data_IF_954582325070
#
_entry.id   IF_954582325070
#
_cell.length_a   1.000
_cell.length_b   1.000
_cell.length_c   1.000
_cell.angle_alpha   90.00
_cell.angle_beta   90.00
_cell.angle_gamma   90.00
#
_symmetry.space_group_name_H-M   'P 1'
#
loop_
_entity.id
_entity.type
_entity.pdbx_description
1 polymer ?
#
# COMPACT_ATOMS: atom_id res chain seq x y z
N UNK A 1 72.59 23.18 24.06
CA UNK A 1 72.62 24.20 22.96
C UNK A 1 71.62 23.04 21.53
N UNK A 2 70.49 23.60 21.37
CA UNK A 2 69.84 22.95 20.49
C UNK A 2 69.14 23.78 19.78
N UNK A 3 69.55 23.80 18.28
CA UNK A 3 69.00 23.89 16.80
C UNK A 3 68.12 23.54 16.53
N UNK A 4 66.78 24.55 16.26
CA UNK A 4 65.50 24.11 15.72
C UNK A 4 65.66 24.31 13.81
N UNK A 5 65.40 23.75 13.12
CA UNK A 5 64.90 23.51 11.75
C UNK A 5 63.80 23.91 11.59
N UNK A 6 63.89 24.73 10.48
CA UNK A 6 62.66 25.36 10.03
C UNK A 6 61.46 24.35 8.88
N UNK A 7 60.62 24.57 9.29
CA UNK A 7 59.41 23.98 8.42
C UNK A 7 59.17 24.25 6.97
N UNK A 8 59.44 23.35 5.87
CA UNK A 8 59.25 23.77 4.57
C UNK A 8 57.49 24.01 3.92
N UNK A 9 57.43 24.93 3.90
CA UNK A 9 55.74 25.41 3.24
C UNK A 9 55.52 24.91 1.62
N UNK A 10 54.77 23.55 1.52
CA UNK A 10 54.03 23.13 0.28
C UNK A 10 53.07 24.06 0.11
N UNK A 11 53.45 25.16 -1.35
CA UNK A 11 52.25 25.45 -2.15
C UNK A 11 51.23 24.54 -3.19
N UNK A 12 50.11 25.38 -2.30
CA UNK A 12 48.76 24.57 -3.12
C UNK A 12 49.02 25.15 -4.61
N UNK A 13 48.70 24.47 -5.11
CA UNK A 13 48.42 24.49 -6.81
C UNK A 13 47.16 24.45 -7.24
N UNK A 14 46.01 25.27 -7.33
CA UNK A 14 44.56 25.64 -7.61
C UNK A 14 44.64 24.80 -8.70
N UNK A 15 43.47 24.13 -8.56
CA UNK A 15 42.69 22.98 -9.51
C UNK A 15 41.46 24.30 -10.02
N UNK A 16 41.60 24.44 -11.15
CA UNK A 16 39.94 25.35 -11.88
C UNK A 16 39.03 24.03 -11.87
N UNK A 17 37.75 24.21 -11.07
CA UNK A 17 36.97 23.53 -11.46
C UNK A 17 35.96 24.26 -12.56
N UNK A 18 36.04 23.08 -13.44
CA UNK A 18 34.38 23.11 -14.61
C UNK A 18 33.58 23.39 -14.12
N UNK A 19 32.14 23.92 -15.01
CA UNK A 19 30.53 23.79 -14.82
C UNK A 19 30.59 22.25 -14.47
N UNK A 20 29.48 21.90 -13.35
CA UNK A 20 28.58 20.49 -13.11
C UNK A 20 27.59 21.16 -13.31
N UNK A 21 26.74 20.71 -14.26
CA UNK A 21 25.81 20.51 -14.81
C UNK A 21 24.37 19.99 -13.67
N UNK A 22 24.02 20.51 -13.43
CA UNK A 22 22.92 20.68 -12.22
C UNK A 22 21.36 19.74 -12.62
N UNK A 23 22.12 18.33 -12.13
CA UNK A 23 20.86 18.02 -12.74
C UNK A 23 20.00 18.46 -11.21
N UNK A 24 18.97 18.69 -11.85
CA UNK A 24 17.30 19.12 -11.18
C UNK A 24 16.60 17.71 -11.43
N UNK A 25 16.67 16.80 -10.24
CA UNK A 25 15.79 16.02 -9.91
C UNK A 25 14.99 16.78 -8.90
N UNK A 26 13.78 16.95 -9.28
CA UNK A 26 12.74 16.99 -8.53
C UNK A 26 12.82 17.27 -6.71
N UNK A 27 12.96 17.56 -6.19
CA UNK A 27 12.90 17.61 -4.46
C UNK A 27 11.83 17.93 -4.56
N UNK A 28 10.88 17.54 -3.82
CA UNK A 28 9.62 18.27 -3.34
C UNK A 28 9.82 18.91 -2.09
N UNK A 29 9.63 20.26 -1.79
CA UNK A 29 9.94 20.89 -1.07
C UNK A 29 9.64 19.93 0.50
N UNK A 30 10.33 20.26 1.45
CA UNK A 30 10.05 19.53 2.35
C UNK A 30 8.58 20.36 3.13
N UNK A 31 8.02 19.37 3.93
CA UNK A 31 6.44 20.21 4.14
C UNK A 31 6.76 21.31 5.04
N UNK A 32 6.08 22.00 4.36
CA UNK A 32 5.65 23.29 5.43
C UNK A 32 5.80 23.20 6.87
N UNK A 33 6.56 24.01 7.83
CA UNK A 33 6.40 24.03 8.68
C UNK A 33 4.57 24.30 9.17
N UNK A 34 3.55 23.44 9.52
CA UNK A 34 2.14 23.18 10.10
C UNK A 34 1.84 24.24 11.18
N UNK A 35 1.35 25.28 10.62
CA UNK A 35 1.39 26.22 12.10
C UNK A 35 -0.16 26.34 12.38
N UNK A 36 -0.21 26.71 13.47
CA UNK A 36 -1.95 26.55 13.84
C UNK A 36 -2.42 27.50 13.60
N UNK A 37 -1.75 28.71 12.54
CA UNK A 37 -2.49 29.40 12.35
C UNK A 37 -3.33 29.51 10.56
N UNK A 38 -3.30 28.50 10.27
CA UNK A 38 -4.04 28.40 9.30
C UNK A 38 -5.59 28.15 9.10
N UNK A 39 -6.18 27.94 10.59
CA UNK A 39 -7.56 27.60 10.50
C UNK A 39 -8.07 29.09 11.26
N UNK A 40 -6.92 29.82 11.66
CA UNK A 40 -7.72 31.00 12.51
C UNK A 40 -8.56 31.70 10.59
N UNK A 41 -9.69 31.90 11.02
CA UNK A 41 -10.41 32.44 10.50
C UNK A 41 -11.74 31.79 9.49
N UNK A 42 -11.23 30.65 9.77
CA UNK A 42 -12.25 29.32 9.20
C UNK A 42 -13.37 29.58 9.86
N UNK A 43 -14.91 29.78 9.37
CA UNK A 43 -16.40 29.60 9.79
C UNK A 43 -16.67 28.38 9.50
N UNK A 44 -17.29 27.50 10.45
CA UNK A 44 -17.78 26.29 10.18
C UNK A 44 -19.23 26.57 9.27
N UNK A 45 -19.94 27.44 9.21
CA UNK A 45 -21.30 28.00 8.64
C UNK A 45 -20.99 27.84 7.00
N UNK A 46 -19.47 28.41 6.74
CA UNK A 46 -19.59 28.16 5.12
C UNK A 46 -19.70 26.72 4.53
N UNK A 47 -19.35 25.27 6.00
CA UNK A 47 -18.96 24.49 4.80
C UNK A 47 -20.71 23.40 5.83
N UNK A 48 -21.77 24.14 4.20
CA UNK A 48 -23.35 23.30 4.34
C UNK A 48 -23.58 22.85 3.62
N UNK A 49 -23.64 21.46 3.76
CA UNK A 49 -24.55 20.59 3.03
C UNK A 49 -25.95 20.02 2.98
N UNK A 50 -26.43 20.19 2.16
CA UNK A 50 -28.23 20.19 2.08
C UNK A 50 -28.35 18.68 2.51
N UNK A 51 -29.45 18.50 3.30
CA UNK A 51 -29.71 17.68 4.08
C UNK A 51 -30.26 16.43 3.21
N UNK A 52 -29.35 15.31 3.45
CA UNK A 52 -29.84 14.12 2.37
C UNK A 52 -31.18 13.14 3.03
N UNK A 53 -32.11 12.06 2.39
CA UNK A 53 -32.73 11.19 3.22
C UNK A 53 -31.49 10.25 3.52
N UNK A 54 -31.81 9.75 4.56
CA UNK A 54 -30.85 8.70 4.86
C UNK A 54 -29.49 9.04 4.83
N UNK A 55 -29.07 9.89 4.47
CA UNK A 55 -27.41 10.49 4.61
C UNK A 55 -26.61 11.70 5.68
N UNK A 56 -25.89 10.88 6.48
CA UNK A 56 -25.53 11.06 8.01
C UNK A 56 -24.26 12.61 7.39
N UNK A 57 -24.71 13.29 7.52
CA UNK A 57 -23.81 15.02 7.21
C UNK A 57 -22.59 14.85 8.23
N UNK A 58 -21.39 15.25 8.14
CA UNK A 58 -20.04 15.16 8.57
C UNK A 58 -20.41 16.42 9.39
N UNK A 59 -21.38 17.48 9.27
CA UNK A 59 -21.10 18.79 9.76
C UNK A 59 -22.35 18.46 11.36
N UNK A 60 -23.29 17.19 11.20
CA UNK A 60 -24.02 17.06 12.06
C UNK A 60 -23.35 15.92 13.23
N UNK A 61 -22.34 15.32 13.01
CA UNK A 61 -21.50 15.01 13.80
C UNK A 61 -20.47 16.11 14.85
N UNK A 62 -20.43 15.81 16.05
CA UNK A 62 -19.62 16.33 17.08
C UNK A 62 -17.81 16.39 16.87
N UNK A 63 -17.51 16.92 15.48
CA UNK A 63 -16.28 17.17 15.35
C UNK A 63 -15.59 18.47 15.52
N UNK A 64 -14.51 18.57 15.97
CA UNK A 64 -13.45 19.87 16.41
C UNK A 64 -13.15 20.24 15.24
N UNK A 65 -13.56 21.62 15.01
CA UNK A 65 -12.90 22.24 14.03
C UNK A 65 -12.45 22.83 12.98
N UNK A 66 -11.43 21.92 13.37
CA UNK A 66 -9.93 21.67 12.48
C UNK A 66 -9.89 20.30 11.64
N UNK A 67 -11.03 19.26 11.94
CA UNK A 67 -11.48 18.04 11.47
C UNK A 67 -12.32 18.46 10.76
N UNK A 68 -13.51 19.45 10.62
CA UNK A 68 -14.32 19.88 9.84
C UNK A 68 -13.84 20.18 8.72
N UNK A 69 -12.90 21.42 8.85
CA UNK A 69 -12.28 22.05 7.95
C UNK A 69 -12.00 21.20 6.70
N UNK A 70 -11.13 19.88 7.38
CA UNK A 70 -10.16 19.10 6.59
C UNK A 70 -11.00 18.00 5.66
N UNK A 71 -12.32 17.82 6.34
CA UNK A 71 -13.04 16.94 5.87
C UNK A 71 -14.09 17.85 4.24
N UNK A 72 -14.33 19.16 4.64
CA UNK A 72 -14.79 20.20 3.34
C UNK A 72 -13.89 20.25 2.51
N UNK A 73 -12.79 20.38 2.54
CA UNK A 73 -11.35 20.66 1.63
C UNK A 73 -11.50 19.44 0.93
N UNK A 74 -11.80 18.28 1.52
CA UNK A 74 -11.35 17.10 0.86
C UNK A 74 -12.83 16.67 0.40
N UNK A 75 -13.85 17.00 0.17
CA UNK A 75 -15.18 17.48 -0.57
C UNK A 75 -15.96 16.10 0.24
N UNK A 76 -16.02 15.77 1.26
CA UNK A 76 -16.24 14.68 1.99
C UNK A 76 -17.75 15.51 2.17
N UNK A 77 -18.93 15.28 1.84
CA UNK A 77 -20.11 15.88 2.68
C UNK A 77 -20.77 15.31 3.42
N UNK A 78 -21.58 13.47 2.76
CA UNK A 78 -21.95 12.52 3.96
C UNK A 78 -21.14 11.23 4.04
N UNK A 79 -21.35 10.67 5.69
CA UNK A 79 -20.92 10.08 5.77
C UNK A 79 -20.89 8.50 4.70
N UNK A 80 -20.12 8.07 4.47
CA UNK A 80 -20.42 6.37 3.67
C UNK A 80 -20.70 5.95 4.93
N UNK A 81 -21.78 4.48 4.75
CA UNK A 81 -22.61 3.34 5.81
C UNK A 81 -21.60 3.28 6.84
N UNK A 82 -20.56 2.90 6.62
CA UNK A 82 -19.44 2.55 7.87
C UNK A 82 -19.01 3.63 8.75
N UNK A 83 -18.98 5.12 8.27
CA UNK A 83 -18.74 6.00 8.97
C UNK A 83 -20.29 6.76 9.70
N UNK A 84 -21.48 6.61 9.34
CA UNK A 84 -22.66 6.79 9.91
C UNK A 84 -22.79 6.03 11.03
N UNK A 85 -22.28 4.50 11.15
CA UNK A 85 -22.63 4.01 12.20
C UNK A 85 -21.62 3.89 13.15
N UNK A 86 -20.46 4.30 12.60
CA UNK A 86 -19.43 4.11 13.59
C UNK A 86 -18.92 4.76 14.56
N UNK A 87 -18.96 6.09 13.71
CA UNK A 87 -18.44 7.34 14.38
C UNK A 87 -19.16 7.87 15.54
N UNK A 88 -20.28 7.91 15.58
CA UNK A 88 -20.78 8.15 16.68
C UNK A 88 -20.82 7.63 17.97
N UNK A 89 -20.59 6.76 17.91
CA UNK A 89 -20.19 5.58 19.33
C UNK A 89 -18.56 5.67 19.66
N UNK A 90 -17.66 5.88 18.33
CA UNK A 90 -15.98 5.70 18.51
C UNK A 90 -16.01 7.15 18.92
N UNK A 91 -16.36 8.25 18.76
CA UNK A 91 -16.25 9.61 19.00
C UNK A 91 -16.57 9.67 20.43
N UNK A 92 -17.72 8.98 21.12
CA UNK A 92 -17.63 9.04 22.24
C UNK A 92 -16.93 7.99 23.14
N UNK A 93 -15.93 7.05 22.88
CA UNK A 93 -14.69 6.71 23.27
C UNK A 93 -15.10 5.35 23.39
N UNK A 94 -15.90 4.73 22.79
CA UNK A 94 -16.45 3.25 22.57
C UNK A 94 -15.33 2.71 21.77
N UNK A 95 -15.35 1.42 22.12
CA UNK A 95 -14.53 0.25 21.03
C UNK A 95 -15.49 0.05 19.87
N UNK A 96 -14.46 -0.37 18.75
CA UNK A 96 -15.42 -0.53 17.71
C UNK A 96 -15.04 -1.82 16.72
N UNK A 97 -16.16 -2.97 16.37
CA UNK A 97 -15.57 -3.82 15.56
C UNK A 97 -16.23 -3.53 14.38
N UNK A 98 -15.52 -3.28 12.93
CA UNK A 98 -16.20 -3.08 11.32
C UNK A 98 -15.88 -3.92 10.65
N UNK A 99 -16.40 -4.52 10.40
CA UNK A 99 -16.96 -5.19 8.50
C UNK A 99 -16.96 -4.55 7.57
N UNK A 100 -16.16 -3.77 6.75
CA UNK A 100 -16.07 -3.81 5.71
C UNK A 100 -15.50 -4.01 4.51
N UNK A 101 -15.96 -3.91 3.78
CA UNK A 101 -14.74 -3.67 2.08
C UNK A 101 -13.45 -2.36 2.46
N UNK A 102 -12.85 -3.09 1.39
CA UNK A 102 -11.80 -1.63 1.12
C UNK A 102 -11.75 -0.31 0.62
N UNK A 103 -12.51 0.53 0.49
CA UNK A 103 -12.48 2.05 -0.12
C UNK A 103 -13.96 2.38 0.56
N UNK A 104 -14.74 1.68 1.40
CA UNK A 104 -16.13 2.09 2.36
C UNK A 104 -15.62 3.19 2.99
N UNK A 105 -14.42 3.60 3.42
CA UNK A 105 -14.36 5.00 3.89
C UNK A 105 -13.64 4.73 5.42
N UNK A 106 -13.20 3.25 6.06
CA UNK A 106 -13.00 3.17 6.88
C UNK A 106 -11.61 3.59 7.31
N UNK A 107 -10.81 3.59 6.60
CA UNK A 107 -9.63 4.94 7.31
C UNK A 107 -9.88 6.18 7.82
N UNK A 108 -10.97 6.90 6.87
CA UNK A 108 -11.21 8.03 7.40
C UNK A 108 -12.25 7.76 8.94
N UNK A 109 -12.70 7.05 8.87
CA UNK A 109 -13.70 6.71 10.41
C UNK A 109 -12.36 6.78 11.52
N UNK A 110 -11.96 5.77 11.45
CA UNK A 110 -11.08 5.50 12.38
C UNK A 110 -9.87 6.76 12.73
N UNK A 111 -9.36 7.60 11.42
CA UNK A 111 -8.82 8.69 11.90
C UNK A 111 -9.40 9.95 12.58
N UNK A 112 -10.33 10.14 11.78
CA UNK A 112 -11.24 10.99 12.28
C UNK A 112 -11.65 11.38 13.90
N UNK A 113 -11.69 9.78 14.18
CA UNK A 113 -12.11 9.22 15.28
C UNK A 113 -10.95 9.79 16.38
N UNK A 114 -9.94 9.84 16.07
CA UNK A 114 -8.33 9.18 16.80
C UNK A 114 -7.91 10.87 16.92
N UNK A 115 -7.81 11.67 15.80
CA UNK A 115 -7.78 13.22 15.54
C UNK A 115 -8.11 14.25 16.17
N UNK A 116 -9.88 13.82 16.12
CA UNK A 116 -10.56 14.30 17.10
C UNK A 116 -10.73 14.45 18.51
N UNK A 117 -10.48 12.88 18.93
CA UNK A 117 -10.13 12.66 20.78
C UNK A 117 -8.84 13.21 20.94
N UNK A 118 -7.72 13.18 20.15
CA UNK A 118 -6.72 14.05 20.86
C UNK A 118 -6.71 15.43 20.59
N UNK A 119 -7.32 16.22 19.79
CA UNK A 119 -7.67 17.94 19.94
C UNK A 119 -8.15 18.25 21.26
N UNK A 120 -9.54 17.07 21.78
CA UNK A 120 -10.47 17.19 23.05
C UNK A 120 -9.34 16.75 24.47
N UNK A 121 -8.08 16.38 24.13
CA UNK A 121 -7.45 15.78 24.80
C UNK A 121 -5.87 16.65 24.93
N UNK A 122 -5.92 17.56 24.65
CA UNK A 122 -3.88 18.04 24.34
C UNK A 122 -3.41 17.18 25.36
N UNK A 123 -2.58 16.75 25.03
CA UNK A 123 -1.06 16.58 25.65
C UNK A 123 0.25 17.77 25.98
N UNK A 124 1.18 17.90 26.79
CA UNK A 124 2.29 18.74 26.46
C UNK A 124 3.02 17.78 25.41
N UNK A 125 3.37 19.10 24.71
CA UNK A 125 4.48 19.28 23.40
C UNK A 125 5.88 18.51 24.04
N UNK A 126 6.21 18.47 25.25
CA UNK A 126 7.67 17.77 25.81
C UNK A 126 7.52 16.72 26.07
N UNK A 127 6.62 15.42 25.93
CA UNK A 127 6.88 14.13 25.38
C UNK A 127 7.76 13.54 25.51
N UNK A 128 8.39 12.46 26.07
CA UNK A 128 9.54 11.36 25.81
C UNK A 128 9.74 11.20 24.37
N UNK A 129 10.42 11.19 23.66
CA UNK A 129 10.46 10.83 21.92
C UNK A 129 10.00 8.70 22.13
N UNK A 130 9.20 8.71 21.04
CA UNK A 130 9.05 7.38 20.59
C UNK A 130 7.89 6.83 21.77
N UNK A 131 6.97 7.94 22.09
CA UNK A 131 5.75 7.49 22.66
C UNK A 131 4.64 7.89 22.17
N UNK A 132 4.25 7.35 21.40
CA UNK A 132 2.78 7.62 20.52
C UNK A 132 1.83 7.53 21.62
N UNK A 133 0.70 8.46 21.14
CA UNK A 133 -0.39 8.21 21.86
C UNK A 133 -1.34 7.27 20.94
N UNK A 134 -1.48 7.12 19.58
CA UNK A 134 -2.40 6.07 18.79
C UNK A 134 -0.87 5.65 17.82
N UNK A 135 -1.78 4.17 18.15
CA UNK A 135 -0.90 3.25 17.16
C UNK A 135 -1.85 1.94 15.85
N UNK A 136 -1.56 2.57 15.27
CA UNK A 136 -2.15 1.97 14.16
C UNK A 136 -1.52 0.79 13.38
N UNK A 137 -2.19 -0.62 13.29
CA UNK A 137 -1.46 -1.52 12.87
C UNK A 137 -2.12 -2.19 11.07
N UNK A 138 -1.18 -2.23 10.54
CA UNK A 138 -1.88 -2.39 9.34
C UNK A 138 -0.52 -3.43 8.71
N UNK A 139 -1.49 -4.46 7.84
CA UNK A 139 -0.47 -6.00 7.05
C UNK A 139 0.90 -5.64 6.61
N UNK A 140 0.69 -4.46 5.70
CA UNK A 140 1.21 -4.27 4.22
C UNK A 140 1.81 -2.62 4.33
N UNK A 141 2.96 -2.56 3.84
CA UNK A 141 3.90 -1.24 3.88
C UNK A 141 3.44 0.00 3.00
N UNK A 142 2.21 -0.60 2.04
CA UNK A 142 2.09 -0.01 1.47
C UNK A 142 0.44 0.66 2.01
N UNK A 143 -0.46 -0.09 2.59
CA UNK A 143 -1.54 0.41 3.72
C UNK A 143 -1.33 1.28 4.51
N UNK A 144 0.33 1.12 5.47
CA UNK A 144 0.58 1.98 6.43
C UNK A 144 1.08 3.01 5.70
N UNK A 145 1.64 3.54 4.64
CA UNK A 145 1.87 4.70 4.27
C UNK A 145 0.49 5.46 3.80
N UNK A 146 -0.54 4.85 2.50
CA UNK A 146 -1.94 5.35 2.10
C UNK A 146 -2.60 5.86 3.78
N UNK A 147 -2.47 4.93 4.92
CA UNK A 147 -3.49 5.52 6.36
C UNK A 147 -2.34 6.99 6.90
N UNK A 148 -1.13 6.91 6.98
CA UNK A 148 -0.04 8.14 7.32
C UNK A 148 -0.70 8.94 6.16
N UNK A 149 -0.64 9.32 4.67
CA UNK A 149 -0.72 10.55 3.83
C UNK A 149 -2.20 10.82 3.94
N UNK A 150 -3.15 9.79 4.00
CA UNK A 150 -5.02 10.40 4.60
C UNK A 150 -4.61 11.06 5.60
N UNK A 151 -4.31 10.14 7.19
CA UNK A 151 -3.95 10.78 8.72
C UNK A 151 -3.07 12.17 7.83
N UNK A 152 -2.25 12.48 7.31
CA UNK A 152 -1.81 13.85 7.42
C UNK A 152 -2.65 14.37 6.62
N UNK A 153 -3.95 14.28 5.58
CA UNK A 153 -4.70 15.12 5.18
C UNK A 153 -5.37 15.60 6.20
N UNK A 154 -5.98 14.64 6.97
CA UNK A 154 -7.37 14.90 7.60
C UNK A 154 -6.36 15.62 9.21
N UNK A 155 -5.20 15.32 8.96
CA UNK A 155 -4.54 16.75 10.39
C UNK A 155 -4.46 18.07 10.03
N UNK A 156 -4.63 18.09 8.52
CA UNK A 156 -3.92 19.63 8.00
C UNK A 156 -3.97 20.72 8.44
N UNK A 157 -4.57 21.13 9.37
CA UNK A 157 -4.74 22.07 10.36
C UNK A 157 -4.63 21.70 11.53
N UNK A 158 -4.39 20.94 12.41
CA UNK A 158 -3.53 20.26 13.48
C UNK A 158 -2.04 20.14 13.40
N UNK A 159 -1.79 20.43 14.33
CA UNK A 159 -0.08 19.80 14.97
C UNK A 159 0.19 18.63 15.71
N UNK A 160 -0.29 17.51 14.75
CA UNK A 160 0.52 16.28 15.25
C UNK A 160 0.98 16.06 13.83
N UNK A 161 1.79 15.08 14.59
CA UNK A 161 3.31 14.08 14.44
C UNK A 161 2.58 12.82 13.98
N UNK A 162 2.97 12.46 12.60
CA UNK A 162 2.19 11.00 12.44
C UNK A 162 3.65 10.39 11.70
N UNK A 163 4.06 9.30 12.15
CA UNK A 163 5.28 8.40 11.79
C UNK A 163 5.11 7.12 11.34
N UNK A 164 5.53 6.65 10.19
CA UNK A 164 5.30 5.33 9.50
C UNK A 164 6.79 4.49 9.52
N UNK A 165 6.41 3.43 10.36
CA UNK A 165 7.16 2.27 10.79
C UNK A 165 7.05 0.95 10.06
N UNK A 166 7.86 0.53 8.39
CA UNK A 166 7.65 -0.91 8.06
C UNK A 166 9.01 -1.25 7.90
N UNK A 167 9.26 -2.47 7.96
CA UNK A 167 10.31 -3.02 6.75
C UNK A 167 10.85 -2.66 5.30
N UNK A 168 11.80 -2.74 5.23
CA UNK A 168 12.56 -2.89 3.71
C UNK A 168 12.97 -0.90 3.82
N UNK A 169 12.91 -0.40 4.24
CA UNK A 169 13.48 0.64 4.13
C UNK A 169 14.25 0.96 5.35
N UNK A 170 15.31 2.38 5.32
CA UNK A 170 16.67 2.90 5.92
C UNK A 170 16.19 2.78 7.43
N UNK A 171 16.10 1.72 8.64
CA UNK A 171 16.20 1.71 9.56
C UNK A 171 16.26 2.79 10.57
N UNK A 172 18.01 3.70 10.05
CA UNK A 172 18.20 5.13 10.76
C UNK A 172 17.53 6.07 10.61
N UNK A 173 16.24 6.32 9.51
CA UNK A 173 16.28 7.01 8.90
C UNK A 173 14.87 6.75 9.57
N UNK A 174 14.25 5.96 10.27
CA UNK A 174 12.63 5.76 10.58
C UNK A 174 12.83 6.21 12.26
N UNK A 175 14.32 5.56 12.66
CA UNK A 175 14.97 5.92 14.50
C UNK A 175 15.01 7.44 13.97
N UNK A 176 15.44 7.83 13.21
CA UNK A 176 15.70 9.53 13.63
C UNK A 176 14.61 10.20 13.71
N UNK A 177 13.24 9.65 12.83
CA UNK A 177 12.05 9.89 12.95
C UNK A 177 10.95 9.88 13.67
N UNK A 178 11.60 9.10 14.55
CA UNK A 178 10.72 8.60 16.18
C UNK A 178 11.24 8.97 17.02
N UNK A 179 12.79 9.79 16.91
CA UNK A 179 14.04 10.46 18.39
C UNK A 179 13.74 12.01 18.05
N UNK A 180 12.99 12.83 17.02
CA UNK A 180 13.07 14.23 16.95
C UNK A 180 12.15 14.62 17.43
N UNK A 181 11.20 14.40 18.53
CA UNK A 181 10.19 14.64 19.14
C UNK A 181 9.35 13.57 19.47
N UNK A 182 8.62 14.65 20.04
CA UNK A 182 6.76 13.92 20.25
C UNK A 182 6.55 13.35 19.07
N UNK A 183 5.96 12.00 19.37
CA UNK A 183 5.43 11.67 18.19
C UNK A 183 3.89 11.28 18.57
N UNK A 184 3.06 11.87 18.20
CA UNK A 184 1.44 11.51 18.06
C UNK A 184 0.50 10.32 17.82
N UNK A 185 1.05 9.71 16.18
CA UNK A 185 0.24 8.57 15.50
C UNK A 185 1.94 7.86 15.31
N UNK A 186 1.64 6.47 15.26
CA UNK A 186 2.40 5.66 14.53
C UNK A 186 1.86 4.68 13.95
N UNK A 187 2.04 4.47 12.46
CA UNK A 187 1.33 3.81 11.42
C UNK A 187 2.39 2.58 11.16
N UNK A 188 2.17 1.12 11.35
CA UNK A 188 3.20 0.25 11.30
C UNK A 188 2.50 -0.97 11.16
N UNK A 189 3.66 -1.74 10.18
CA UNK A 189 3.67 -3.01 10.26
C UNK A 189 4.45 -3.50 11.05
N UNK A 190 3.83 -4.72 11.56
CA UNK A 190 3.67 -5.73 13.28
C UNK A 190 5.47 -6.00 12.83
N UNK A 191 6.43 -6.37 12.11
CA UNK A 191 7.88 -6.60 12.25
C UNK A 191 8.65 -5.72 12.59
N UNK A 192 8.39 -4.58 11.65
CA UNK A 192 9.25 -3.52 12.17
C UNK A 192 9.24 -3.02 13.35
N UNK A 193 7.78 -2.71 13.02
CA UNK A 193 7.26 -1.76 15.18
C UNK A 193 7.87 -2.80 15.74
N UNK A 194 7.86 -4.11 16.35
CA UNK A 194 8.72 -5.16 17.29
C UNK A 194 9.92 -4.57 17.39
N UNK A 195 10.87 -4.63 16.72
CA UNK A 195 11.95 -4.59 15.97
C UNK A 195 12.23 -2.79 16.78
N UNK A 196 11.82 -1.94 16.97
CA UNK A 196 11.73 -0.74 17.79
C UNK A 196 11.17 -0.68 19.41
N UNK A 197 9.83 -1.53 19.19
CA UNK A 197 9.75 -1.90 20.53
C UNK A 197 10.79 -3.02 21.54
N UNK A 198 11.27 -3.70 21.27
CA UNK A 198 12.33 -4.29 21.77
C UNK A 198 13.74 -3.72 21.90
N UNK A 199 14.27 -2.05 21.21
CA UNK A 199 14.84 -1.52 21.40
C UNK A 199 14.68 -0.51 21.98
N UNK A 200 13.51 -0.03 22.66
CA UNK A 200 13.33 0.81 23.36
C UNK A 200 12.97 2.03 22.59
N UNK A 201 12.78 2.13 21.02
CA UNK A 201 12.94 3.66 20.74
C UNK A 201 11.43 3.88 20.32
N UNK A 202 10.62 2.92 20.80
CA UNK A 202 8.94 2.92 20.87
C UNK A 202 8.41 2.57 21.74
N UNK A 203 7.94 2.98 22.77
CA UNK A 203 7.20 3.05 23.63
C UNK A 203 5.83 2.61 23.95
N UNK A 204 5.06 1.68 23.84
CA UNK A 204 3.94 1.49 23.33
C UNK A 204 2.87 1.21 24.66
N UNK A 205 3.41 1.92 26.16
CA UNK A 205 3.06 1.70 27.46
C UNK A 205 1.84 2.67 27.23
N UNK A 206 1.92 4.30 26.96
CA UNK A 206 1.07 5.48 26.69
C UNK A 206 -0.07 5.24 25.26
N UNK A 207 -0.50 3.94 24.83
CA UNK A 207 -1.04 4.06 23.49
C UNK A 207 -2.73 4.22 24.29
N UNK A 208 -3.55 5.65 23.99
CA UNK A 208 -4.38 5.52 24.40
C UNK A 208 -5.88 4.91 23.37
N UNK A 209 -5.34 4.77 21.99
CA UNK A 209 -6.20 4.09 20.87
C UNK A 209 -5.00 3.32 20.23
N UNK A 210 -5.78 2.18 19.84
CA UNK A 210 -5.35 1.02 19.31
C UNK A 210 -5.80 0.63 18.07
N UNK A 211 -5.29 1.02 16.74
CA UNK A 211 -6.48 0.48 15.52
C UNK A 211 -5.68 -0.78 15.10
N UNK A 212 -6.26 -1.59 14.55
CA UNK A 212 -6.04 -2.67 13.74
C UNK A 212 -6.56 -2.88 12.32
N UNK A 213 -6.10 -2.56 11.47
CA UNK A 213 -6.90 -2.84 10.17
C UNK A 213 -6.29 -3.71 8.88
N UNK A 214 -7.53 -4.39 8.50
CA UNK A 214 -6.98 -5.34 7.54
C UNK A 214 -6.48 -6.68 8.61
N UNK A 215 -7.42 -7.10 9.59
CA UNK A 215 -7.29 -8.14 10.84
C UNK A 215 -7.35 -9.16 9.89
N UNK A 216 -8.17 -9.51 9.20
CA UNK A 216 -8.18 -10.58 8.35
C UNK A 216 -7.11 -11.14 7.31
N UNK A 217 -6.67 -9.99 6.72
CA UNK A 217 -5.02 -10.01 6.41
C UNK A 217 -3.62 -10.52 7.31
N UNK A 218 -3.94 -9.97 8.77
CA UNK A 218 -2.58 -10.57 9.27
C UNK A 218 -3.20 -11.75 9.88
N UNK A 219 -4.15 -12.03 9.42
CA UNK A 219 -4.25 -13.92 10.11
C UNK A 219 -3.50 -14.53 9.20
N UNK A 220 -3.36 -14.27 7.60
CA UNK A 220 -3.35 -15.13 6.39
C UNK A 220 -1.92 -14.94 6.22
N UNK A 221 -2.01 -13.50 6.37
CA UNK A 221 -0.10 -13.63 6.36
C UNK A 221 0.78 -13.94 7.72
N UNK A 222 0.27 -14.65 8.54
CA UNK A 222 0.61 -14.99 9.70
C UNK A 222 1.66 -14.32 10.55
N UNK A 223 0.86 -13.03 10.75
CA UNK A 223 1.58 -11.89 11.63
C UNK A 223 0.56 -11.71 12.72
N UNK A 224 -0.44 -13.29 12.90
CA UNK A 224 -0.97 -12.87 14.15
C UNK A 224 -0.06 -12.81 15.65
N UNK A 225 0.92 -13.75 15.71
CA UNK A 225 1.74 -13.71 17.18
C UNK A 225 2.49 -12.60 17.19
N UNK A 226 2.71 -11.66 15.97
CA UNK A 226 3.88 -10.76 16.29
C UNK A 226 2.61 -9.43 16.52
N UNK A 227 1.47 -9.11 16.55
CA UNK A 227 0.38 -8.74 16.60
C UNK A 227 -0.16 -8.92 18.05
N UNK A 228 -0.16 -10.12 18.27
CA UNK A 228 -0.22 -10.37 20.30
C UNK A 228 0.90 -10.00 20.52
N UNK A 229 2.49 -9.85 20.44
CA UNK A 229 2.94 -9.46 21.31
C UNK A 229 3.01 -7.64 21.23
N UNK A 230 2.67 -7.04 20.26
CA UNK A 230 2.58 -5.46 19.89
C UNK A 230 1.33 -5.67 21.25
N UNK A 231 0.06 -6.27 21.19
CA UNK A 231 -0.77 -5.92 22.05
C UNK A 231 -0.70 -6.14 23.17
N UNK A 232 0.18 -7.03 24.10
CA UNK A 232 0.92 -7.34 25.24
C UNK A 232 1.72 -5.66 25.72
N UNK A 233 2.11 -5.44 24.95
CA UNK A 233 3.02 -4.11 25.17
C UNK A 233 2.30 -2.72 25.27
N UNK A 234 0.57 -2.63 24.81
CA UNK A 234 0.09 -1.53 25.14
C UNK A 234 -0.54 -1.73 26.20
N UNK A 235 -1.18 -0.97 26.81
CA UNK A 235 -1.88 -0.81 28.00
C UNK A 235 -3.12 -1.97 27.85
N UNK A 236 -3.63 -2.10 28.82
CA UNK A 236 -4.99 -3.13 28.98
C UNK A 236 -6.06 -2.52 28.29
N UNK A 237 -7.30 -3.67 27.76
CA UNK A 237 -8.33 -3.40 26.65
C UNK A 237 -9.46 -1.93 27.72
N UNK A 238 -9.04 -1.95 28.63
CA UNK A 238 -9.81 -1.24 29.48
C UNK A 238 -9.41 0.08 29.90
N UNK A 239 -8.19 -0.46 29.48
CA UNK A 239 -7.62 1.40 29.66
C UNK A 239 -7.31 2.39 28.24
N UNK A 240 -7.76 1.41 27.24
CA UNK A 240 -7.45 2.44 26.37
C UNK A 240 -8.49 2.13 24.63
N UNK A 241 -8.79 2.68 23.67
CA UNK A 241 -10.12 2.68 23.11
C UNK A 241 -9.26 1.67 22.12
N UNK A 242 -10.00 0.25 21.40
CA UNK A 242 -9.87 -0.52 21.00
C UNK A 242 -10.26 -0.49 19.37
N UNK A 243 -9.86 -0.30 18.11
CA UNK A 243 -10.76 0.15 16.88
C UNK A 243 -10.53 -1.35 15.99
N UNK A 244 -11.04 -1.82 15.46
CA UNK A 244 -10.64 -3.75 14.91
C UNK A 244 -11.83 -3.22 13.70
N UNK A 245 -10.97 -3.36 12.19
CA UNK A 245 -11.51 -3.64 11.13
C UNK A 245 -10.94 -5.03 10.40
N UNK A 246 -11.92 -5.15 9.57
CA UNK A 246 -11.43 -6.57 9.07
C UNK A 246 -12.54 -6.62 7.16
N UNK A 247 -12.10 -6.89 6.45
CA UNK A 247 -13.16 -6.84 5.31
C UNK A 247 -13.77 -8.00 5.22
N UNK A 248 -13.15 -9.66 6.28
CA UNK A 248 -13.89 -10.88 6.34
C UNK A 248 -14.19 -10.85 8.09
N UNK A 249 -15.36 -11.64 8.55
CA UNK A 249 -15.34 -11.52 10.27
C UNK A 249 -15.67 -13.66 9.91
N UNK A 250 -14.29 -14.23 9.77
CA UNK A 250 -14.38 -15.68 10.27
C UNK A 250 -14.61 -15.83 11.51
N UNK A 251 -14.68 -17.13 12.52
CA UNK A 251 -14.26 -17.42 13.47
C UNK A 251 -12.86 -17.09 14.41
N UNK A 252 -12.00 -17.04 13.36
CA UNK A 252 -10.97 -16.90 14.13
C UNK A 252 -10.59 -15.38 14.01
N UNK A 253 -11.17 -14.88 13.33
CA UNK A 253 -10.92 -12.96 13.67
C UNK A 253 -11.54 -12.36 14.34
N UNK A 254 -13.26 -13.06 14.79
CA UNK A 254 -13.90 -12.76 15.60
C UNK A 254 -13.77 -13.00 17.12
N UNK A 255 -12.91 -13.56 17.45
CA UNK A 255 -11.94 -14.46 18.33
C UNK A 255 -10.96 -13.15 18.04
N UNK A 256 -9.99 -12.77 17.56
CA UNK A 256 -9.08 -11.53 18.01
C UNK A 256 -9.88 -10.17 18.31
N UNK A 257 -11.25 -10.01 17.70
CA UNK A 257 -11.73 -8.86 17.89
C UNK A 257 -12.16 -9.06 19.42
N UNK A 258 -12.37 -9.76 19.68
CA UNK A 258 -13.60 -10.29 21.34
C UNK A 258 -12.37 -9.94 21.84
N UNK A 259 -10.70 -10.89 21.76
CA UNK A 259 -9.90 -10.58 22.53
C UNK A 259 -9.16 -9.26 22.78
N UNK A 260 -9.40 -8.55 21.70
CA UNK A 260 -8.06 -7.16 22.38
C UNK A 260 -9.61 -5.91 22.04
N UNK A 261 -10.86 -6.13 22.03
CA UNK A 261 -11.82 -4.89 22.14
C UNK A 261 -12.66 -5.57 23.65
N UNK A 262 -13.18 -4.28 24.10
CA UNK A 262 -14.47 -4.03 24.84
C UNK A 262 -15.65 -3.66 24.63
N UNK A 263 -16.60 -4.54 24.93
CA UNK A 263 -18.03 -4.08 24.61
C UNK A 263 -18.02 -3.22 23.55
N UNK A 264 -17.11 -3.73 21.77
CA UNK A 264 -17.39 -3.05 20.72
C UNK A 264 -18.52 -3.27 20.38
N UNK A 265 -18.80 -1.84 19.83
CA UNK A 265 -20.07 -1.55 18.87
C UNK A 265 -19.63 -2.48 17.77
N UNK A 266 -20.32 -3.70 17.27
CA UNK A 266 -20.25 -3.94 16.37
C UNK A 266 -21.20 -3.93 14.75
N UNK A 267 -20.34 -3.30 13.92
CA UNK A 267 -20.70 -2.66 12.44
C UNK A 267 -20.18 -3.33 11.33
N UNK A 268 -21.52 -4.20 10.96
CA UNK A 268 -21.21 -5.38 9.77
C UNK A 268 -22.35 -4.67 8.49
N UNK A 269 -20.98 -3.93 7.38
CA UNK A 269 -21.48 -3.51 6.49
C UNK A 269 -21.68 -4.44 5.76
N UNK A 270 -22.80 -4.98 5.32
CA UNK A 270 -22.89 -6.34 4.24
C UNK A 270 -22.60 -5.73 2.69
N UNK A 271 -21.27 -6.09 1.78
CA UNK A 271 -20.39 -5.96 0.95
C UNK A 271 -22.45 -5.57 -0.43
N UNK A 272 -22.42 -4.15 -0.26
CA UNK A 272 -23.71 -4.01 -1.22
C UNK A 272 -23.66 -4.73 -2.50
N UNK A 273 -24.10 -5.82 -2.63
CA UNK A 273 -24.74 -6.47 -4.14
C UNK A 273 -24.44 -5.60 -5.53
N UNK A 274 -24.43 -4.61 -4.89
CA UNK A 274 -23.97 -3.06 -6.19
C UNK A 274 -22.37 -3.66 -6.53
N UNK A 275 -21.43 -3.82 -5.39
CA UNK A 275 -20.12 -3.49 -6.39
C UNK A 275 -19.59 -4.78 -7.12
N UNK A 276 -20.38 -6.03 -6.70
CA UNK A 276 -20.01 -7.16 -7.44
C UNK A 276 -21.18 -6.79 -9.23
N UNK A 277 -22.17 -6.22 -9.08
CA UNK A 277 -23.14 -5.56 -9.97
C UNK A 277 -22.19 -4.54 -10.29
N UNK A 278 -21.75 -3.60 -10.17
CA UNK A 278 -20.91 -2.53 -10.81
C UNK A 278 -19.87 -3.39 -11.40
N UNK A 279 -19.52 -4.21 -11.79
CA UNK A 279 -18.27 -5.04 -12.04
C UNK A 279 -18.73 -5.63 -13.42
N UNK A 280 -18.31 -5.37 -14.41
CA UNK A 280 -18.98 -6.23 -15.48
C UNK A 280 -18.05 -7.82 -15.52
N UNK A 281 -18.57 -8.89 -15.29
CA UNK A 281 -17.65 -9.80 -15.21
C UNK A 281 -18.08 -10.97 -16.76
N UNK A 282 -16.87 -11.05 -17.24
CA UNK A 282 -16.67 -12.17 -18.37
C UNK A 282 -15.61 -13.06 -17.88
N UNK A 283 -15.96 -14.49 -18.33
CA UNK A 283 -15.26 -15.42 -18.00
C UNK A 283 -14.91 -16.22 -19.66
N UNK A 284 -13.45 -16.16 -20.39
CA UNK A 284 -12.93 -16.54 -21.15
C UNK A 284 -13.06 -18.07 -21.15
N UNK A 285 -13.75 -19.10 -22.19
CA UNK A 285 -13.05 -20.28 -21.60
C UNK A 285 -11.69 -20.50 -22.41
N UNK A 286 -10.68 -20.82 -22.12
CA UNK A 286 -9.27 -20.64 -23.30
C UNK A 286 -8.83 -22.15 -22.64
N UNK A 287 -7.62 -22.65 -23.45
CA UNK A 287 -6.66 -23.09 -22.94
C UNK A 287 -5.36 -23.06 -22.56
N UNK A 288 -4.18 -23.26 -21.63
CA UNK A 288 -2.87 -22.58 -21.09
C UNK A 288 -2.12 -22.30 -21.96
N UNK A 289 -2.38 -22.67 -23.66
CA UNK A 289 -1.40 -22.03 -24.55
C UNK A 289 -2.13 -20.95 -25.18
N UNK A 290 -3.41 -21.08 -24.93
CA UNK A 290 -4.64 -19.61 -25.82
C UNK A 290 -3.97 -18.22 -25.02
N UNK A 291 -4.09 -18.75 -23.65
CA UNK A 291 -4.36 -17.75 -22.60
C UNK A 291 -3.97 -16.25 -23.02
N UNK A 292 -2.36 -16.45 -23.33
CA UNK A 292 -1.54 -15.44 -23.86
C UNK A 292 -1.50 -14.80 -25.46
N UNK A 293 -2.13 -15.72 -25.64
CA UNK A 293 -3.11 -14.82 -26.73
C UNK A 293 -3.71 -13.86 -26.98
N UNK A 294 -4.97 -14.41 -26.14
CA UNK A 294 -6.08 -13.80 -25.97
C UNK A 294 -6.00 -12.15 -24.37
N UNK A 295 -4.95 -12.72 -24.20
CA UNK A 295 -4.26 -11.40 -23.35
C UNK A 295 -3.82 -10.02 -24.39
N UNK A 296 -2.73 -11.01 -24.96
CA UNK A 296 -2.24 -9.64 -25.77
C UNK A 296 -3.59 -8.90 -26.90
N UNK A 297 -4.26 -9.81 -27.24
CA UNK A 297 -5.37 -9.11 -28.26
C UNK A 297 -6.02 -8.11 -27.45
N UNK A 298 -6.41 -8.16 -26.22
CA UNK A 298 -7.42 -7.67 -25.12
C UNK A 298 -6.80 -6.32 -25.20
N UNK A 299 -5.02 -6.65 -24.50
CA UNK A 299 -4.56 -4.95 -24.11
C UNK A 299 -3.88 -4.45 -25.15
N UNK A 300 -3.83 -5.34 -26.49
CA UNK A 300 -3.28 -4.18 -27.40
C UNK A 300 -4.28 -4.01 -28.51
N UNK A 301 -5.17 -4.59 -28.58
CA UNK A 301 -6.47 -4.16 -29.19
C UNK A 301 -7.43 -2.73 -28.65
N UNK A 302 -8.07 -3.22 -27.82
CA UNK A 302 -9.04 -2.65 -27.31
C UNK A 302 -8.34 -1.70 -26.10
N UNK A 303 -6.43 -1.22 -26.83
CA UNK A 303 -6.12 -0.05 -25.95
C UNK A 303 -6.64 0.22 -24.22
N UNK A 304 -7.04 -1.11 -23.33
CA UNK A 304 -6.75 -1.00 -22.23
C UNK A 304 -5.96 -0.01 -21.70
N UNK A 305 -6.35 0.90 -20.64
CA UNK A 305 -5.85 1.60 -19.61
C UNK A 305 -5.88 1.23 -18.22
N UNK A 306 -4.88 1.31 -17.08
CA UNK A 306 -4.83 0.89 -16.38
C UNK A 306 -5.60 -0.52 -15.95
N UNK A 307 -4.42 -1.91 -16.36
CA UNK A 307 -5.38 -2.82 -16.47
C UNK A 307 -4.41 -3.34 -14.88
N UNK A 308 -4.60 -4.33 -14.37
CA UNK A 308 -3.99 -5.00 -13.32
C UNK A 308 -4.61 -6.54 -13.69
N UNK A 309 -2.64 -7.53 -13.92
CA UNK A 309 -3.60 -9.05 -14.27
C UNK A 309 -2.88 -9.17 -12.80
N UNK A 310 -3.82 -10.45 -12.59
CA UNK A 310 -3.13 -11.53 -11.17
C UNK A 310 -2.75 -13.13 -11.80
N UNK A 311 -1.69 -13.49 -11.36
CA UNK A 311 -1.02 -14.36 -11.55
C UNK A 311 -1.09 -15.46 -10.34
N UNK A 312 -1.30 -16.05 -10.33
CA UNK A 312 -1.13 -17.48 -8.99
C UNK A 312 0.73 -17.84 -8.82
N UNK A 313 0.90 -17.00 -9.70
CA UNK A 313 2.93 -18.01 -9.55
C UNK A 313 3.60 -16.96 -10.05
N UNK A 314 4.87 -16.47 -9.05
CA UNK A 314 5.21 -15.08 -9.31
C UNK A 314 6.26 -15.68 -10.52
N UNK A 315 6.89 -16.80 -10.81
CA UNK A 315 7.04 -16.93 -12.01
C UNK A 315 6.50 -16.96 -13.55
N UNK A 316 5.27 -16.60 -13.38
CA UNK A 316 4.54 -16.53 -14.31
C UNK A 316 3.58 -14.91 -14.80
N UNK A 317 4.28 -13.90 -13.39
CA UNK A 317 4.09 -12.32 -13.50
C UNK A 317 5.40 -11.85 -14.55
N UNK A 318 6.75 -12.05 -14.01
CA UNK A 318 7.18 -12.02 -14.70
C UNK A 318 7.74 -12.33 -16.34
N UNK A 319 7.06 -13.91 -16.74
CA UNK A 319 6.92 -14.15 -18.06
C UNK A 319 6.08 -13.18 -19.05
N UNK A 320 4.99 -12.90 -18.39
CA UNK A 320 3.41 -12.40 -19.15
C UNK A 320 4.28 -10.79 -19.40
N UNK A 321 4.65 -9.91 -18.42
CA UNK A 321 5.14 -8.77 -18.49
C UNK A 321 6.24 -8.58 -19.42
N UNK A 322 7.16 -9.35 -19.53
CA UNK A 322 8.38 -9.67 -20.65
C UNK A 322 7.84 -9.53 -21.91
N UNK A 323 7.11 -10.80 -21.66
CA UNK A 323 6.30 -11.02 -23.38
C UNK A 323 5.19 -10.00 -23.71
N UNK A 324 4.65 -9.47 -22.83
CA UNK A 324 3.81 -7.84 -23.11
C UNK A 324 4.49 -6.71 -23.91
N UNK A 325 5.45 -6.44 -23.06
CA UNK A 325 6.47 -5.65 -23.42
C UNK A 325 7.43 -5.93 -25.25
N UNK A 326 7.59 -7.22 -25.36
CA UNK A 326 7.84 -7.43 -27.09
C UNK A 326 6.48 -7.06 -27.78
N UNK A 327 5.28 -7.00 -27.50
CA UNK A 327 4.12 -5.97 -27.81
C UNK A 327 4.26 -4.83 -28.05
N UNK A 328 5.27 -3.96 -27.18
CA UNK A 328 5.38 -2.43 -26.94
C UNK A 328 4.62 -2.44 -25.59
N UNK A 329 3.82 -2.74 -24.84
CA UNK A 329 2.66 -2.25 -23.63
C UNK A 329 3.84 -2.13 -22.96
N UNK A 330 3.42 -0.96 -22.24
CA UNK A 330 4.23 -0.60 -21.27
C UNK A 330 3.66 -1.37 -19.97
N UNK A 331 4.38 -2.32 -19.65
CA UNK A 331 3.98 -2.74 -18.10
C UNK A 331 5.05 -3.33 -16.98
N UNK A 332 5.01 -3.60 -16.05
CA UNK A 332 5.64 -3.43 -14.72
C UNK A 332 5.04 -4.55 -13.86
N UNK A 333 5.92 -5.19 -12.89
CA UNK A 333 5.74 -6.39 -11.98
C UNK A 333 5.61 -5.98 -10.63
N UNK A 334 4.69 -6.50 -10.19
CA UNK A 334 4.82 -6.55 -8.55
C UNK A 334 4.87 -7.60 -7.46
N UNK A 335 5.85 -7.96 -6.91
CA UNK A 335 6.28 -8.83 -6.74
C UNK A 335 6.57 -8.79 -5.36
N UNK A 336 6.56 -9.56 -4.35
CA UNK A 336 6.88 -9.92 -3.17
C UNK A 336 8.67 -9.22 -2.99
N UNK A 337 9.24 -10.00 -3.87
CA UNK A 337 11.12 -9.54 -3.94
C UNK A 337 11.79 -8.83 -4.32
N UNK A 338 10.43 -7.54 -4.90
CA UNK A 338 10.85 -6.36 -5.53
C UNK A 338 11.44 -5.92 -4.50
N UNK A 339 12.22 -5.00 -4.04
CA UNK A 339 13.05 -4.21 -3.26
C UNK A 339 11.98 -3.32 -3.21
N UNK A 340 11.70 -2.74 -1.70
CA UNK A 340 10.48 -1.66 -1.44
C UNK A 340 10.81 0.07 -2.57
N UNK A 341 11.88 0.59 -2.36
CA UNK A 341 12.01 1.75 -3.19
C UNK A 341 11.68 1.20 -4.30
N UNK A 342 11.74 -0.02 -5.06
CA UNK A 342 11.22 0.30 -6.12
C UNK A 342 10.00 -0.36 -6.63
N UNK A 343 9.72 -0.76 -5.60
CA UNK A 343 8.15 -1.29 -5.75
C UNK A 343 7.42 -0.07 -5.89
N UNK A 344 7.33 1.38 -4.56
CA UNK A 344 6.85 2.15 -4.85
C UNK A 344 6.63 3.16 -5.67
N UNK A 345 7.89 3.02 -6.73
CA UNK A 345 8.01 3.90 -7.91
C UNK A 345 7.12 3.05 -8.92
N UNK A 346 7.59 1.90 -9.19
CA UNK A 346 6.46 1.28 -10.04
C UNK A 346 5.21 1.40 -10.02
N UNK A 347 4.49 1.40 -8.30
CA UNK A 347 3.12 2.12 -7.98
C UNK A 347 2.55 3.57 -8.52
N UNK A 348 3.79 4.41 -7.95
CA UNK A 348 3.70 5.44 -8.44
C UNK A 348 3.65 5.71 -10.29
N UNK A 349 4.69 5.33 -11.11
CA UNK A 349 4.76 5.05 -12.15
C UNK A 349 3.16 4.23 -12.63
N UNK A 350 2.49 3.78 -12.66
CA UNK A 350 1.15 2.69 -12.43
C UNK A 350 -0.13 3.96 -12.18
N UNK A 351 -0.23 5.05 -11.34
CA UNK A 351 -1.10 5.75 -10.82
C UNK A 351 -1.04 6.94 -12.29
N UNK A 352 0.81 7.02 -11.84
CA UNK A 352 0.93 8.44 -13.07
C UNK A 352 0.15 8.12 -14.66
N UNK A 353 -0.10 6.77 -14.77
CA UNK A 353 0.07 6.00 -16.45
C UNK A 353 1.06 6.03 -17.61
N UNK A 354 2.40 5.81 -16.64
CA UNK A 354 3.47 5.99 -17.56
C UNK A 354 3.88 4.06 -17.72
N UNK A 355 2.65 3.75 -16.29
CA UNK A 355 2.90 2.00 -16.87
C UNK A 355 1.67 1.85 -16.79
N UNK A 356 1.20 1.21 -18.07
CA UNK A 356 -0.31 0.62 -18.91
C UNK A 356 -0.75 -0.28 -17.91
N UNK A 357 0.13 -1.77 -17.76
CA UNK A 357 -0.30 -2.97 -17.12
C UNK A 357 0.36 -3.21 -16.11
N UNK A 358 0.20 -3.31 -15.05
CA UNK A 358 0.80 -3.95 -13.18
C UNK A 358 0.07 -5.54 -13.59
N UNK A 359 1.58 -6.26 -13.59
CA UNK A 359 1.18 -7.67 -13.45
C UNK A 359 1.97 -8.34 -12.20
N UNK A 360 1.11 -8.97 -11.29
CA UNK A 360 1.26 -9.19 -9.74
C UNK A 360 0.53 -10.84 -9.53
N UNK A 361 1.20 -11.28 -8.52
CA UNK A 361 0.24 -12.25 -7.76
C UNK A 361 -0.20 -11.41 -6.31
N UNK A 362 -1.45 -12.40 -5.79
CA UNK A 362 -2.20 -11.79 -4.73
C UNK A 362 -1.75 -10.84 -3.59
N UNK A 363 -0.53 -11.74 -3.06
CA UNK A 363 0.28 -11.19 -1.85
C UNK A 363 0.60 -10.02 -2.71
N UNK A 364 0.91 -9.88 -3.82
CA UNK A 364 1.70 -8.58 -3.98
C UNK A 364 0.72 -7.48 -4.33
N UNK A 365 -0.45 -7.76 -4.75
CA UNK A 365 -1.39 -6.66 -5.19
C UNK A 365 -2.39 -6.28 -3.95
N UNK A 366 -2.25 -7.34 -3.18
CA UNK A 366 -3.24 -7.07 -1.69
C UNK A 366 -2.38 -5.61 -0.67
N UNK A 367 -3.65 -4.82 -0.64
CA UNK A 367 -3.52 -3.78 -0.04
C UNK A 367 -2.57 -2.64 -0.79
N UNK A 368 -2.79 -2.78 -2.33
CA UNK A 368 -2.37 -1.79 -3.19
C UNK A 368 -3.79 -1.30 -2.86
N UNK A 369 -4.40 0.42 -2.71
CA UNK A 369 -5.26 0.98 -3.08
C UNK A 369 -4.52 2.01 -4.23
N UNK A 370 -5.11 1.11 -5.83
CA UNK A 370 -4.90 2.10 -6.94
C UNK A 370 -6.77 2.16 -7.29
N UNK A 371 -6.31 3.58 -7.46
CA UNK A 371 -7.85 4.18 -8.00
C UNK A 371 -7.76 3.73 -8.96
N UNK A 372 -9.08 4.02 -9.63
CA UNK A 372 -9.25 4.29 -11.46
C UNK A 372 -8.76 3.36 -12.11
N UNK A 373 -8.47 1.92 -11.34
CA UNK A 373 -8.04 0.48 -12.06
C UNK A 373 -9.78 0.12 -13.08
N UNK A 374 -9.08 0.50 -14.49
CA UNK A 374 -10.30 0.08 -15.19
C UNK A 374 -10.57 -1.50 -15.79
N UNK A 375 -10.03 -2.19 -15.70
CA UNK A 375 -10.22 -3.58 -15.88
C UNK A 375 -8.91 -4.29 -15.10
N UNK A 376 -9.36 -5.46 -14.67
CA UNK A 376 -9.14 -6.82 -14.02
C UNK A 376 -9.00 -7.44 -14.91
N UNK A 377 -7.77 -8.78 -14.93
CA UNK A 377 -7.58 -9.71 -15.11
C UNK A 377 -7.06 -10.79 -14.45
N UNK A 378 -8.08 -11.76 -14.40
CA UNK A 378 -7.37 -12.79 -13.81
C UNK A 378 -6.96 -13.55 -14.64
N UNK A 379 -5.45 -13.43 -15.08
CA UNK A 379 -4.96 -14.81 -16.05
C UNK A 379 -4.99 -16.27 -15.42
N UNK A 380 -4.85 -16.35 -14.20
CA UNK A 380 -5.17 -17.50 -13.46
C UNK A 380 -6.19 -17.46 -12.65
N UNK A 381 -7.49 -18.56 -12.24
CA UNK A 381 -8.75 -18.04 -11.82
C UNK A 381 -8.22 -18.54 -10.14
N UNK A 382 -7.98 -17.90 -8.77
CA UNK A 382 -7.62 -18.00 -7.74
C UNK A 382 -8.59 -19.14 -7.30
N UNK A 383 -7.71 -19.69 -5.62
CA UNK A 383 -8.19 -21.45 -5.49
C UNK A 383 -9.52 -20.74 -4.67
N UNK A 384 -9.17 -20.02 -3.79
CA UNK A 384 -10.48 -19.40 -2.98
C UNK A 384 -11.08 -18.21 -3.40
N UNK A 385 -12.59 -18.00 -2.85
CA UNK A 385 -13.48 -17.81 -3.89
C UNK A 385 -13.32 -16.18 -3.30
N UNK A 386 -13.28 -15.92 -1.77
CA UNK A 386 -12.50 -14.56 -1.59
C UNK A 386 -12.03 -14.00 -2.12
N UNK A 387 -10.80 -14.76 -2.44
CA UNK A 387 -9.78 -14.01 -3.31
C UNK A 387 -9.97 -13.41 -5.03
N UNK A 388 -11.24 -14.24 -5.42
CA UNK A 388 -11.91 -13.99 -6.22
C UNK A 388 -12.66 -12.41 -6.49
N UNK A 389 -13.06 -12.28 -5.44
CA UNK A 389 -14.20 -11.24 -5.01
C UNK A 389 -13.05 -9.76 -4.59
N UNK A 390 -11.74 -9.96 -3.78
CA UNK A 390 -10.81 -9.39 -3.13
C UNK A 390 -10.34 -8.86 -4.80
N UNK A 391 -9.74 -9.37 -6.04
CA UNK A 391 -9.20 -9.12 -7.15
C UNK A 391 -10.06 -8.07 -8.24
N UNK A 392 -11.54 -8.85 -8.47
CA UNK A 392 -12.67 -8.05 -8.68
C UNK A 392 -12.69 -6.78 -8.31
N UNK A 393 -12.55 -6.44 -7.17
CA UNK A 393 -13.11 -5.51 -6.19
C UNK A 393 -11.91 -4.47 -6.41
N UNK A 394 -11.05 -4.34 -7.16
CA UNK A 394 -9.81 -3.33 -7.40
C UNK A 394 -10.13 -2.69 -8.69
N UNK A 395 -11.15 -3.03 -9.27
CA UNK A 395 -12.15 -1.82 -10.37
C UNK A 395 -13.61 -1.68 -10.18
N UNK A 396 -14.32 -1.00 -10.26
CA UNK A 396 -15.64 -0.77 -10.14
C UNK A 396 -15.41 0.26 -8.59
N UNK A 397 -15.17 0.74 -8.57
CA UNK A 397 -14.94 1.86 -7.21
C UNK A 397 -15.51 2.94 -7.47
N UNK A 398 -16.25 3.64 -6.29
CA UNK A 398 -16.62 5.15 -6.28
C UNK A 398 -17.69 5.51 -7.54
N UNK A 399 -18.86 4.34 -7.76
CA UNK A 399 -19.40 4.78 -8.41
C UNK A 399 -19.18 4.95 -10.69
N UNK A 400 -17.93 4.30 -10.25
CA UNK A 400 -17.14 3.97 -11.82
C UNK A 400 -17.21 2.68 -12.41
N UNK A 401 -17.86 2.80 -13.04
CA UNK A 401 -18.08 1.24 -14.01
C UNK A 401 -16.56 0.42 -13.98
N UNK A 402 -16.24 -1.02 -14.00
CA UNK A 402 -15.52 -2.06 -13.71
C UNK A 402 -15.22 -2.66 -14.27
N UNK A 403 -14.38 -3.60 -15.13
CA UNK A 403 -14.38 -4.90 -16.05
C UNK A 403 -13.75 -5.73 -15.39
N UNK A 404 -14.13 -6.84 -15.13
CA UNK A 404 -13.21 -8.15 -14.85
C UNK A 404 -12.94 -8.99 -15.85
N UNK A 405 -12.21 -9.68 -16.63
CA UNK A 405 -12.04 -10.61 -17.33
C UNK A 405 -11.07 -11.70 -16.55
N UNK A 406 -11.83 -12.65 -16.85
CA UNK A 406 -11.22 -14.29 -16.03
C UNK A 406 -11.08 -15.15 -17.52
N UNK A 407 -9.97 -15.97 -17.17
CA UNK A 407 -9.60 -16.75 -17.62
C UNK A 407 -9.62 -18.15 -17.30
N UNK A 408 -10.17 -19.25 -17.73
CA UNK A 408 -10.60 -20.12 -17.40
C UNK A 408 -10.32 -21.33 -18.18
N UNK A 409 -9.29 -22.09 -17.70
CA UNK A 409 -8.50 -23.55 -18.73
C UNK A 409 -8.52 -24.63 -17.67
N UNK A 410 -8.09 -25.57 -18.28
CA UNK A 410 -7.85 -27.31 -17.67
C UNK A 410 -7.32 -27.34 -16.47
N UNK A 411 -6.70 -25.97 -15.90
CA UNK A 411 -5.67 -26.21 -14.82
C UNK A 411 -6.56 -25.40 -13.72
N UNK A 412 -7.73 -24.81 -14.03
CA UNK A 412 -8.47 -23.76 -12.64
C UNK A 412 -9.94 -23.42 -13.07
N UNK A 413 -10.60 -23.91 -14.20
CA UNK A 413 -11.89 -23.94 -14.67
C UNK A 413 -12.29 -24.69 -13.58
N UNK A 414 -12.16 -25.68 -13.07
CA UNK A 414 -12.90 -26.52 -11.65
C UNK A 414 -13.31 -25.40 -10.28
N UNK A 415 -12.56 -24.51 -10.73
CA UNK A 415 -12.90 -23.53 -9.26
C UNK A 415 -14.43 -22.61 -9.45
N UNK A 416 -14.62 -22.66 -10.74
CA UNK A 416 -15.56 -21.41 -11.14
C UNK A 416 -17.28 -21.56 -10.32
N UNK A 417 -17.65 -23.16 -10.16
CA UNK A 417 -18.65 -23.75 -9.21
C UNK A 417 -18.86 -23.10 -7.75
N UNK A 418 -17.45 -22.90 -7.05
CA UNK A 418 -17.13 -22.24 -5.46
C UNK A 418 -17.34 -21.04 -5.40
N UNK A 419 -16.22 -20.75 -6.81
CA UNK A 419 -16.78 -18.89 -6.93
C UNK A 419 -17.91 -18.26 -7.67
N UNK A 420 -18.72 -19.13 -7.85
CA UNK A 420 -20.31 -18.62 -8.23
C UNK A 420 -21.27 -19.08 -7.42
N UNK A 421 -21.20 -20.20 -6.31
CA UNK A 421 -21.73 -20.18 -5.20
C UNK A 421 -21.73 -19.31 -4.38
N UNK A 422 -20.42 -18.67 -3.92
CA UNK A 422 -19.85 -17.79 -3.33
C UNK A 422 -20.46 -16.06 -3.72
N UNK A 423 -20.44 -16.23 -4.78
CA UNK A 423 -21.41 -14.63 -5.58
C UNK A 423 -22.58 -14.79 -5.55
N UNK A 424 -23.28 -15.98 -4.79
CA UNK A 424 -24.92 -16.21 -5.53
C UNK A 424 -25.34 -16.23 -6.72
N UNK A 425 -24.19 -15.99 -7.56
CA UNK A 425 -25.08 -16.23 -9.21
C UNK A 425 -23.88 -16.77 -9.78
N UNK A 426 -24.20 -17.07 -11.40
CA UNK A 426 -23.45 -17.77 -12.43
C UNK A 426 -22.61 -16.87 -13.08
N UNK A 427 -21.05 -17.28 -13.62
CA UNK A 427 -20.43 -16.13 -14.28
C UNK A 427 -20.69 -16.50 -15.64
N UNK A 428 -20.44 -15.39 -16.37
CA UNK A 428 -20.94 -15.86 -17.94
C UNK A 428 -19.65 -15.96 -18.20
N UNK A 429 -19.72 -17.20 -19.00
CA UNK A 429 -18.57 -18.51 -19.49
C UNK A 429 -18.90 -18.09 -21.26
N UNK A 430 -18.30 -17.40 -21.63
CA UNK A 430 -17.81 -17.82 -22.99
C UNK A 430 -16.59 -18.16 -23.85
N UNK A 431 -16.64 -18.36 -24.88
CA UNK A 431 -15.28 -18.42 -25.89
C UNK A 431 -14.96 -17.09 -26.58
N UNK A 432 -13.55 -16.75 -26.17
CA UNK A 432 -13.10 -15.72 -27.34
C UNK A 432 -13.54 -15.84 -28.59
N UNK A 433 -13.16 -15.02 -29.16
CA UNK A 433 -13.09 -14.79 -30.66
C UNK A 433 -12.08 -15.57 -31.62
N UNK A 434 -12.48 -16.67 -32.27
CA UNK A 434 -11.09 -17.04 -32.87
C UNK A 434 -10.16 -16.42 -33.38
N UNK A 435 -9.94 -15.33 -33.82
CA UNK A 435 -8.73 -14.28 -34.52
C UNK A 435 -8.01 -14.25 -32.96
N UNK A 436 -8.17 -14.01 -31.90
CA UNK A 436 -8.12 -14.07 -30.47
C UNK A 436 -7.19 -15.57 -29.97
N UNK A 437 -7.25 -16.33 -31.18
CA UNK A 437 -6.42 -17.61 -30.37
C UNK A 437 -5.53 -17.48 -30.93
N UNK A 438 -4.82 -16.75 -32.30
CA UNK A 438 -3.78 -16.75 -32.87
C UNK A 438 -2.93 -15.44 -31.96
N UNK A 439 -1.28 -15.66 -31.83
CA UNK A 439 -0.61 -14.62 -31.54
C UNK A 439 -0.65 -13.16 -32.34
N UNK A 440 -0.33 -12.47 -32.22
CA UNK A 440 -0.65 -11.18 -33.04
C UNK A 440 1.31 -11.09 -33.30
N UNK A 441 1.37 -10.24 -34.28
CA UNK A 441 2.84 -10.40 -34.51
C UNK A 441 3.29 -9.05 -34.12
N UNK A 442 4.58 -9.56 -33.34
CA UNK A 442 5.00 -8.12 -32.41
C UNK A 442 5.40 -6.95 -33.61
N UNK A 443 5.63 -5.82 -33.11
CA UNK A 443 5.51 -4.48 -33.90
C UNK A 443 6.81 -4.51 -33.87
N UNK A 444 7.82 -3.84 -35.32
CA UNK A 444 9.04 -4.31 -35.28
C UNK A 444 9.43 -3.22 -34.48
N UNK A 445 10.79 -3.90 -33.85
CA UNK A 445 11.16 -3.31 -33.33
C UNK A 445 11.94 -1.65 -33.29
N UNK A 446 10.97 -0.42 -32.98
CA UNK A 446 11.98 0.60 -32.83
C UNK A 446 13.48 0.66 -32.99
N UNK A 447 14.06 0.86 -33.78
CA UNK A 447 15.72 1.07 -33.94
C UNK A 447 16.08 2.36 -33.26
N UNK A 448 16.45 2.22 -31.68
CA UNK A 448 16.65 3.20 -31.13
C UNK A 448 18.23 4.08 -31.72
N UNK A 449 17.90 4.98 -32.15
CA UNK A 449 19.14 5.51 -32.74
C UNK A 449 19.58 6.43 -31.77
N UNK A 450 20.80 5.48 -31.20
CA UNK A 450 21.73 5.65 -30.12
C UNK A 450 22.76 4.41 -30.36
N UNK A 451 23.38 3.97 -31.58
CA UNK A 451 24.26 3.59 -31.44
C UNK A 451 25.54 3.67 -31.43
N UNK A 452 25.90 4.84 -30.18
CA UNK A 452 27.84 4.29 -29.74
C UNK A 452 28.09 2.76 -29.25
N UNK A 453 28.94 2.48 -30.34
CA UNK A 453 29.08 1.32 -29.28
C UNK A 453 30.12 1.89 -28.41
N UNK A 454 29.95 1.16 -26.90
CA UNK A 454 30.73 1.28 -25.77
C UNK A 454 32.05 0.63 -26.37
N UNK A 455 33.31 0.99 -26.62
CA UNK A 455 34.43 0.64 -26.84
C UNK A 455 34.82 -0.22 -25.85
N UNK A 456 35.05 -1.51 -26.25
CA UNK A 456 35.61 -2.95 -25.40
C UNK A 456 37.17 -1.77 -25.16
N UNK A 457 37.62 -1.54 -23.86
CA UNK A 457 38.51 -1.25 -23.60
C UNK A 457 39.76 -2.50 -23.54
N UNK A 458 40.16 -2.63 -24.54
CA UNK A 458 41.69 -3.58 -24.70
C UNK A 458 42.06 -3.92 -23.17
N UNK A 459 41.93 -5.66 -22.80
CA UNK A 459 42.81 -5.64 -21.21
C UNK A 459 44.04 -5.70 -21.57
N UNK A 460 44.92 -5.29 -21.13
CA UNK A 460 46.42 -4.82 -20.79
C UNK A 460 46.76 -6.41 -20.53
N UNK A 461 48.45 -6.84 -21.60
CA UNK A 461 48.92 -8.38 -21.57
C UNK A 461 49.54 -8.28 -20.06
N UNK A 462 49.14 -9.31 -19.37
CA UNK A 462 49.97 -9.66 -18.38
C UNK A 462 50.69 -10.86 -18.96
N UNK A 463 51.81 -11.23 -19.30
CA UNK A 463 52.17 -12.68 -19.39
C UNK A 463 51.90 -13.95 -18.55
N UNK A 464 51.98 -15.04 -18.88
CA UNK A 464 51.79 -15.90 -18.12
C UNK A 464 52.60 -16.52 -16.75
N UNK A 465 52.20 -16.31 -15.94
CA UNK A 465 52.71 -17.36 -14.74
C UNK A 465 53.07 -18.54 -14.42
N UNK A 466 54.26 -19.17 -15.08
CA UNK A 466 54.54 -20.76 -15.11
C UNK A 466 54.18 -21.46 -13.80
N UNK A 467 53.11 -22.23 -13.73
CA UNK A 467 52.21 -23.11 -13.01
C UNK A 467 54.03 -23.93 -12.50
N UNK A 468 54.15 -23.71 -11.04
CA UNK A 468 55.13 -24.32 -10.48
C UNK A 468 54.68 -26.05 -10.08
N UNK A 469 55.15 -27.05 -11.11
CA UNK A 469 54.39 -28.57 -10.79
C UNK A 469 55.10 -28.95 -8.69
N UNK A 470 53.69 -29.59 -8.76
CA UNK A 470 53.83 -29.81 -6.82
C UNK A 470 54.64 -31.34 -7.18
N UNK A 471 55.47 -31.62 -6.74
CA UNK A 471 56.14 -33.07 -6.60
C UNK A 471 55.27 -33.51 -5.67
N UNK A 472 54.77 -35.18 -5.42
CA UNK A 472 54.48 -36.08 -4.59
C UNK A 472 55.27 -35.95 -3.43
N UNK A 473 54.03 -36.43 -2.52
CA UNK A 473 55.09 -36.53 -0.85
C UNK A 473 55.47 -38.46 -0.95
N UNK A 474 56.91 -38.34 -0.56
CA UNK A 474 57.48 -39.55 -0.25
C UNK A 474 56.94 -40.33 1.33
N UNK A 475 56.54 -41.46 0.79
CA UNK A 475 55.85 -42.52 1.76
C UNK A 475 56.91 -42.86 2.62
N UNK A 476 57.01 -43.19 4.22
CA UNK A 476 57.71 -44.00 5.14
C UNK A 476 56.78 -43.66 6.41
#
# INVERSE_FOLDING_TARGET
GDAAKPAKRRRRRGKKGGPKSDDAATRRPPPAARGAGAHEGWDPSQYSVEPAEGKTRFQDLDLPGEILHAVADLGFQYCSPIQSEILPATLAGKDASGQAQTGTGKTAAFLITVLARMLRNPLPKDRPSGTPRVLVLAPTRELAVQIAEEAELLAKYCDFRIVTVFGGMDYNKQRKQLEAGGVDIVVATPGRLIDFAEQGEVRLGEIETLIIDEADRMLDMGFIPQVRRIVRKTPFKDKRQTLFFSTTMTGDVERLAEQWTREPVVVEIEPEKIEAEAVDQIVYLTTTREKFSVLCHLVTEKDLKRVLIFCNRKDETQRIADRLSRFGVSCSVISGDIPQKKRMRVLEDFRAGKVRVLVGTDVAARGLHIEAISHVINYSLPQDPESYVHRIGRTGRAGATGTSISFACEEDSFYIPAIEEFLGHPLECTRPPEEWLKLPTPPPKAKTEDGKPSGKKAADGRPPQKRRRRRPPRKS
#
